data_IF_671605121839
#
_entry.id   IF_671605121839
#
_cell.length_a   1.000
_cell.length_b   1.000
_cell.length_c   1.000
_cell.angle_alpha   90.00
_cell.angle_beta   90.00
_cell.angle_gamma   90.00
#
_symmetry.space_group_name_H-M   'P 1'
#
loop_
_entity.id
_entity.type
_entity.pdbx_description
1 polymer ?
#
# COMPACT_ATOMS: atom_id res chain seq x y z
N UNK A 1 33.45 26.66 49.56
CA UNK A 1 31.94 26.29 48.57
C UNK A 1 31.29 26.26 46.86
N UNK A 2 31.68 25.23 46.34
CA UNK A 2 31.73 25.07 45.03
C UNK A 2 29.96 24.42 44.82
N UNK A 3 29.55 25.02 44.05
CA UNK A 3 28.04 24.61 43.55
C UNK A 3 28.42 24.00 42.49
N UNK A 4 28.37 22.63 42.06
CA UNK A 4 28.14 21.91 40.94
C UNK A 4 26.46 21.76 40.02
N UNK A 5 26.51 22.46 39.07
CA UNK A 5 25.60 22.29 38.27
C UNK A 5 25.48 21.13 37.14
N UNK A 6 24.31 20.49 37.76
CA UNK A 6 24.59 19.02 37.05
C UNK A 6 23.42 19.11 35.83
N UNK A 7 23.65 19.72 34.46
CA UNK A 7 22.81 19.84 33.55
C UNK A 7 22.26 18.63 32.87
N UNK A 8 21.10 18.41 33.37
CA UNK A 8 20.21 16.70 32.84
C UNK A 8 19.67 17.64 31.22
N UNK A 9 20.96 16.78 30.33
CA UNK A 9 20.43 16.46 28.84
C UNK A 9 19.19 15.61 28.91
N UNK A 10 18.26 16.18 28.33
CA UNK A 10 17.16 15.11 27.99
C UNK A 10 17.19 14.63 26.71
N UNK A 11 17.50 13.57 26.66
CA UNK A 11 17.73 13.14 24.84
C UNK A 11 16.42 13.04 24.68
N UNK A 12 15.86 13.67 23.92
CA UNK A 12 13.99 13.67 22.86
C UNK A 12 14.16 12.39 21.82
N UNK A 13 14.24 11.18 22.43
CA UNK A 13 14.17 10.17 21.03
C UNK A 13 12.83 9.74 20.51
N UNK A 14 13.02 10.73 19.37
CA UNK A 14 11.91 10.75 18.47
C UNK A 14 11.85 9.05 17.68
N UNK A 15 10.95 8.36 18.87
CA UNK A 15 10.30 7.07 17.92
C UNK A 15 9.86 7.17 16.81
N UNK A 16 10.25 7.07 15.84
CA UNK A 16 9.24 7.30 14.01
C UNK A 16 8.35 6.11 14.51
N UNK A 17 7.54 6.25 14.77
CA UNK A 17 6.18 5.70 14.24
C UNK A 17 6.02 4.45 12.84
N UNK A 18 6.99 4.25 12.48
CA UNK A 18 6.42 3.21 11.22
C UNK A 18 6.23 1.80 11.79
N UNK A 19 5.04 2.19 11.60
CA UNK A 19 4.20 0.94 12.07
C UNK A 19 4.94 -0.52 10.75
N UNK A 20 5.19 -1.46 11.78
CA UNK A 20 5.46 -2.48 10.75
C UNK A 20 4.42 -2.77 9.87
N UNK A 21 4.70 -3.42 8.95
CA UNK A 21 4.00 -4.26 7.60
C UNK A 21 3.13 -5.19 8.77
N UNK A 22 2.01 -5.05 8.66
CA UNK A 22 1.19 -6.38 8.98
C UNK A 22 1.79 -7.62 8.34
N UNK A 23 1.43 -9.40 8.95
CA UNK A 23 1.63 -10.20 7.96
C UNK A 23 0.70 -10.43 6.89
N UNK A 24 -0.35 -10.31 7.21
CA UNK A 24 -1.38 -10.15 5.62
C UNK A 24 -1.80 -9.09 5.28
N UNK A 25 -0.67 -8.16 5.85
CA UNK A 25 -1.15 -6.69 4.51
C UNK A 25 -2.20 -5.85 4.92
N UNK A 26 -3.38 -6.11 5.68
CA UNK A 26 -4.42 -5.20 6.27
C UNK A 26 -4.35 -5.45 7.82
N UNK A 27 -5.03 -4.35 8.22
CA UNK A 27 -5.33 -3.73 9.84
C UNK A 27 -6.43 -5.18 10.65
N UNK A 28 -5.75 -6.02 10.96
CA UNK A 28 -6.69 -6.85 11.88
C UNK A 28 -6.73 -6.82 13.31
N UNK A 29 -7.27 -5.17 13.51
CA UNK A 29 -7.67 -4.49 14.39
C UNK A 29 -8.77 -3.45 14.87
N UNK A 30 -9.54 -3.41 15.46
CA UNK A 30 -10.30 -1.75 15.54
C UNK A 30 -9.68 -0.91 15.36
N UNK A 31 -10.40 0.70 14.40
CA UNK A 31 -10.16 1.46 13.97
C UNK A 31 -11.13 2.55 13.85
N UNK A 32 -10.86 3.34 15.06
CA UNK A 32 -11.69 4.44 15.42
C UNK A 32 -12.81 3.82 15.88
N UNK A 33 -14.17 3.77 15.27
CA UNK A 33 -14.82 3.36 15.70
C UNK A 33 -15.92 1.88 15.17
N UNK A 34 -14.91 1.59 13.97
CA UNK A 34 -14.51 0.43 13.33
C UNK A 34 -14.22 -1.09 13.90
N UNK A 35 -15.09 -1.78 14.11
CA UNK A 35 -14.45 -3.18 15.05
C UNK A 35 -14.08 -3.69 13.29
N UNK A 36 -12.67 -4.51 13.49
CA UNK A 36 -12.01 -5.32 12.97
C UNK A 36 -13.38 -6.35 13.04
N UNK A 37 -13.42 -7.31 11.72
CA UNK A 37 -14.63 -8.53 11.60
C UNK A 37 -13.80 -9.30 10.74
N UNK A 38 -13.08 -9.51 9.74
CA UNK A 38 -12.48 -10.76 9.10
C UNK A 38 -11.59 -10.26 8.13
N UNK A 39 -10.49 -11.31 7.44
CA UNK A 39 -9.42 -11.00 6.57
C UNK A 39 -10.00 -11.75 5.73
N UNK A 40 -9.64 -11.82 4.52
CA UNK A 40 -10.27 -12.40 3.50
C UNK A 40 -8.67 -12.83 2.55
N UNK A 41 -8.27 -13.53 1.99
CA UNK A 41 -7.69 -13.82 0.87
C UNK A 41 -8.63 -13.36 -0.50
N UNK A 42 -8.00 -12.65 -1.55
CA UNK A 42 -8.66 -12.30 -2.58
C UNK A 42 -7.95 -12.97 -4.06
N UNK A 43 -8.90 -13.77 -4.61
CA UNK A 43 -7.55 -14.19 -5.95
C UNK A 43 -7.88 -13.45 -6.94
N UNK A 44 -9.37 -12.73 -7.44
CA UNK A 44 -9.86 -12.12 -8.33
C UNK A 44 -9.40 -10.98 -7.98
N UNK A 45 -8.44 -9.85 -9.06
CA UNK A 45 -7.76 -8.86 -8.44
C UNK A 45 -8.59 -7.76 -9.35
N UNK A 46 -8.82 -6.18 -8.75
CA UNK A 46 -10.12 -5.58 -9.63
C UNK A 46 -9.15 -4.87 -10.47
N UNK A 47 -7.57 -4.78 -10.56
CA UNK A 47 -6.67 -4.18 -11.42
C UNK A 47 -5.70 -4.89 -12.03
N UNK A 48 -6.15 -5.55 -13.21
CA UNK A 48 -4.91 -6.79 -13.39
C UNK A 48 -4.02 -5.88 -14.06
N UNK A 49 -2.68 -6.14 -14.00
CA UNK A 49 -1.25 -5.54 -14.95
C UNK A 49 -0.92 -6.78 -15.32
N UNK A 50 -0.84 -6.44 -16.46
CA UNK A 50 -0.23 -7.44 -17.37
C UNK A 50 1.09 -7.68 -17.00
N UNK A 51 1.74 -8.74 -16.61
CA UNK A 51 3.35 -8.94 -16.21
C UNK A 51 3.51 -8.58 -15.25
N UNK A 52 2.71 -8.11 -14.13
CA UNK A 52 2.78 -7.98 -12.42
C UNK A 52 2.09 -8.44 -11.88
N UNK A 53 2.57 -9.87 -11.41
CA UNK A 53 1.84 -10.47 -10.69
C UNK A 53 1.24 -10.38 -9.22
N UNK A 54 0.18 -9.88 -9.22
CA UNK A 54 -0.24 -9.55 -8.06
C UNK A 54 -1.15 -10.51 -7.01
N UNK A 55 -1.34 -9.82 -5.92
CA UNK A 55 -1.94 -10.89 -4.53
C UNK A 55 -2.43 -9.79 -3.83
N UNK A 56 -4.35 -10.03 -3.87
CA UNK A 56 -5.40 -9.06 -3.07
C UNK A 56 -5.47 -10.11 -1.21
N UNK A 57 -5.60 -8.59 -0.55
CA UNK A 57 -5.92 -9.08 1.01
C UNK A 57 -6.77 -7.80 1.09
N UNK A 58 -7.64 -8.19 1.89
CA UNK A 58 -9.45 -7.86 2.28
C UNK A 58 -9.61 -7.87 3.60
N UNK A 59 -9.79 -6.40 4.28
CA UNK A 59 -10.16 -6.93 5.73
C UNK A 59 -11.68 -6.05 5.75
N UNK A 60 -12.75 -6.37 6.41
CA UNK A 60 -13.84 -6.10 6.39
C UNK A 60 -14.27 -5.57 8.02
N UNK A 61 -15.06 -4.31 7.98
CA UNK A 61 -15.04 -3.24 9.53
C UNK A 61 -16.34 -3.50 9.47
N UNK A 62 -17.11 -2.97 11.06
CA UNK A 62 -18.61 -3.07 11.24
C UNK A 62 -18.26 -1.84 12.31
N UNK A 63 -18.76 -0.58 11.91
CA UNK A 63 -19.85 0.56 12.86
C UNK A 63 -21.09 0.06 13.11
N UNK A 64 -21.47 0.30 14.46
CA UNK A 64 -22.91 -0.03 15.02
C UNK A 64 -23.03 1.32 15.15
N UNK A 65 -23.97 2.07 14.46
CA UNK A 65 -25.02 3.16 14.62
C UNK A 65 -25.64 2.66 16.50
N UNK A 66 -25.86 4.03 17.47
CA UNK A 66 -26.99 3.78 18.25
C UNK A 66 -28.34 3.92 18.18
N UNK A 67 -28.58 3.95 16.59
CA UNK A 67 -30.14 3.49 15.59
C UNK A 67 -30.02 2.12 15.40
N UNK A 68 -29.17 0.50 15.60
CA UNK A 68 -28.63 -0.20 15.69
C UNK A 68 -29.10 -0.44 13.72
N UNK A 69 -28.42 1.07 13.22
CA UNK A 69 -27.82 0.58 11.63
C UNK A 69 -26.41 -0.14 11.53
N UNK A 70 -25.93 -0.64 10.95
CA UNK A 70 -24.97 -1.42 10.95
C UNK A 70 -24.28 -0.88 9.24
N UNK A 71 -23.17 0.13 9.38
CA UNK A 71 -22.06 0.24 8.22
C UNK A 71 -20.80 -0.48 8.59
N UNK A 72 -20.59 -0.86 7.52
CA UNK A 72 -19.87 -2.09 7.02
C UNK A 72 -18.93 -0.97 5.98
N UNK A 73 -17.57 -1.34 6.27
CA UNK A 73 -16.14 -0.78 5.52
C UNK A 73 -15.54 -1.89 5.31
N UNK A 74 -14.89 -1.84 3.85
CA UNK A 74 -13.99 -2.50 3.91
C UNK A 74 -12.79 -1.58 2.87
N UNK A 75 -11.20 -2.64 3.63
CA UNK A 75 -9.84 -2.12 3.01
C UNK A 75 -9.88 -3.46 2.56
N UNK A 76 -8.53 -2.85 0.98
CA UNK A 76 -8.55 -4.03 0.07
C UNK A 76 -6.65 -3.71 0.07
N UNK A 77 -5.75 -4.25 -0.34
CA UNK A 77 -4.89 -4.40 -0.02
C UNK A 77 -3.92 -5.63 -1.34
N UNK A 78 -3.70 -5.03 -2.51
CA UNK A 78 -3.08 -5.61 -3.64
C UNK A 78 -1.78 -5.44 -3.45
N UNK A 79 -0.99 -6.41 -2.98
CA UNK A 79 0.27 -6.84 -3.59
C UNK A 79 0.98 -6.66 -4.91
N UNK A 80 1.55 -6.19 -5.67
CA UNK A 80 2.22 -6.35 -6.91
C UNK A 80 3.91 -6.69 -6.38
N UNK A 81 3.85 -7.98 -7.44
CA UNK A 81 5.40 -8.22 -7.67
C UNK A 81 6.47 -6.97 -8.27
N UNK A 82 6.28 -6.26 -8.72
CA UNK A 82 6.81 -4.72 -8.80
C UNK A 82 6.11 -3.41 -8.97
N UNK A 83 7.01 -2.67 -8.17
CA UNK A 83 6.45 -1.04 -8.35
C UNK A 83 6.49 -0.13 -9.29
N UNK A 84 7.90 -0.40 -10.30
CA UNK A 84 8.37 0.75 -11.30
C UNK A 84 6.38 0.47 -12.31
N UNK A 85 6.92 1.95 -12.83
CA UNK A 85 4.95 2.35 -13.15
C UNK A 85 3.78 2.09 -12.69
N UNK A 86 3.75 1.18 -11.69
CA UNK A 86 2.50 0.92 -11.02
C UNK A 86 1.13 2.04 -11.01
N UNK A 87 1.87 3.52 -10.13
CA UNK A 87 0.76 4.22 -10.54
C UNK A 87 0.54 4.68 -11.72
N UNK A 88 0.83 5.01 -12.65
CA UNK A 88 0.58 4.83 -14.23
C UNK A 88 -0.52 3.59 -14.71
N UNK A 89 0.23 2.45 -14.65
CA UNK A 89 -0.63 1.84 -14.98
C UNK A 89 -2.14 1.26 -14.24
N UNK A 90 -2.11 2.07 -13.24
CA UNK A 90 -3.06 1.62 -12.20
C UNK A 90 -4.22 2.80 -12.52
N UNK A 91 -3.65 3.60 -13.12
CA UNK A 91 -4.19 5.22 -13.68
C UNK A 91 -4.82 4.63 -14.58
N UNK A 92 -4.63 4.41 -15.78
CA UNK A 92 -4.60 3.99 -16.87
C UNK A 92 -5.55 2.76 -17.05
N UNK A 93 -6.16 2.03 -15.59
CA UNK A 93 -6.39 0.87 -15.98
C UNK A 93 -8.03 1.41 -15.33
N UNK A 94 -7.61 2.16 -14.63
CA UNK A 94 -9.34 2.51 -13.92
C UNK A 94 -9.97 3.21 -14.43
N UNK A 95 -9.29 4.47 -15.57
CA UNK A 95 -9.57 4.82 -16.57
C UNK A 95 -10.32 4.44 -17.51
N UNK A 96 -10.14 3.04 -18.19
CA UNK A 96 -10.65 2.14 -18.90
C UNK A 96 -11.78 1.39 -18.79
N UNK A 97 -11.55 1.31 -17.07
CA UNK A 97 -12.98 0.56 -16.36
C UNK A 97 -14.73 1.12 -16.69
N UNK A 98 -14.37 2.33 -17.24
CA UNK A 98 -15.89 3.05 -17.42
C UNK A 98 -17.06 2.87 -16.16
N UNK A 99 -16.42 2.06 -15.35
CA UNK A 99 -17.17 2.51 -13.90
C UNK A 99 -17.32 2.87 -13.10
N UNK A 100 -16.67 4.13 -12.57
CA UNK A 100 -16.32 4.80 -11.81
C UNK A 100 -16.07 6.05 -12.25
N UNK A 101 -16.72 7.19 -11.66
CA UNK A 101 -16.30 8.73 -12.15
C UNK A 101 -15.00 8.70 -10.92
N UNK A 102 -13.44 8.84 -11.77
CA UNK A 102 -12.54 9.57 -11.26
C UNK A 102 -11.78 10.90 -10.64
N UNK A 103 -11.67 11.28 -9.28
CA UNK A 103 -11.04 12.47 -9.40
C UNK A 103 -9.94 12.37 -7.96
N UNK A 104 -8.88 13.51 -8.08
CA UNK A 104 -8.13 13.67 -6.75
C UNK A 104 -8.96 14.17 -5.94
N UNK A 105 -8.13 13.71 -4.63
CA UNK A 105 -8.89 14.29 -3.62
C UNK A 105 -7.20 14.18 -2.15
N UNK A 106 -7.18 15.35 -1.80
CA UNK A 106 -6.47 15.61 -0.65
C UNK A 106 -7.16 14.26 0.34
N UNK A 107 -6.45 13.22 1.18
CA UNK A 107 -6.73 12.55 2.24
C UNK A 107 -6.48 12.85 3.30
N UNK A 108 -5.63 14.03 3.57
CA UNK A 108 -4.75 14.91 4.90
C UNK A 108 -3.84 13.85 4.91
N UNK A 109 -3.51 13.08 4.83
CA UNK A 109 -1.86 12.42 5.18
C UNK A 109 -1.21 11.88 3.31
N UNK A 110 -2.02 12.44 2.51
CA UNK A 110 -1.52 12.19 1.04
C UNK A 110 -2.89 12.02 0.20
N UNK A 111 -2.62 12.02 -1.40
CA UNK A 111 -3.15 11.91 -1.78
C UNK A 111 -3.76 10.83 -2.61
N UNK A 112 -5.46 10.74 -2.56
CA UNK A 112 -5.72 9.24 -3.46
C UNK A 112 -6.48 9.56 -4.65
N UNK A 113 -6.90 8.61 -5.26
CA UNK A 113 -8.01 8.69 -6.69
C UNK A 113 -9.50 8.62 -5.73
N UNK A 114 -10.19 9.07 -5.60
CA UNK A 114 -11.62 8.84 -5.43
C UNK A 114 -12.80 8.50 -6.90
N UNK A 115 -13.46 7.18 -6.10
CA UNK A 115 -13.79 6.39 -7.08
C UNK A 115 -15.40 6.44 -6.78
N UNK A 116 -15.93 6.69 -7.24
CA UNK A 116 -17.33 7.31 -7.43
C UNK A 116 -18.10 5.73 -8.59
N UNK A 117 -18.81 5.00 -7.84
CA UNK A 117 -19.50 3.97 -8.59
C UNK A 117 -21.02 4.81 -9.19
N UNK A 118 -21.42 4.04 -9.92
CA UNK A 118 -22.87 4.56 -10.33
C UNK A 118 -23.85 3.93 -9.54
N UNK A 119 -23.78 3.07 -8.43
CA UNK A 119 -24.32 2.72 -7.80
C UNK A 119 -24.54 3.54 -6.00
N UNK A 120 -23.83 4.73 -6.25
CA UNK A 120 -23.50 5.93 -5.45
C UNK A 120 -22.18 4.93 -3.98
N UNK A 121 -21.69 4.02 -4.69
CA UNK A 121 -20.41 3.14 -3.79
C UNK A 121 -19.07 4.64 -4.21
N UNK A 122 -18.81 4.78 -2.75
CA UNK A 122 -17.48 5.81 -3.17
C UNK A 122 -16.20 4.80 -2.04
N UNK A 123 -15.17 5.11 -2.89
CA UNK A 123 -14.15 4.52 -2.54
C UNK A 123 -12.51 5.25 -2.83
N UNK A 124 -11.71 5.16 -1.36
CA UNK A 124 -10.70 6.29 -1.77
C UNK A 124 -9.47 4.68 -2.39
N UNK A 125 -8.65 5.17 -3.38
CA UNK A 125 -7.65 3.99 -4.07
C UNK A 125 -6.37 5.26 -3.82
N UNK A 126 -5.33 4.55 -3.30
CA UNK A 126 -3.84 5.26 -3.98
C UNK A 126 -2.92 4.10 -4.08
N UNK A 127 -1.65 4.30 -4.80
CA UNK A 127 -0.54 3.68 -4.68
C UNK A 127 0.39 3.78 -3.35
N UNK A 128 1.25 2.55 -2.79
CA UNK A 128 2.48 2.99 -2.06
C UNK A 128 3.16 1.63 -2.34
N UNK A 129 4.38 2.39 -2.83
CA UNK A 129 5.57 1.23 -3.64
C UNK A 129 4.43 0.09 -4.44
N UNK A 130 5.03 -0.61 -4.19
CA UNK A 130 4.41 -2.23 -4.76
C UNK A 130 2.96 -2.62 -4.16
N UNK A 131 1.89 -1.31 -3.31
CA UNK A 131 0.54 -2.21 -3.10
C UNK A 131 0.20 -0.79 -3.91
N UNK A 132 -0.95 -1.47 -3.80
CA UNK A 132 -2.52 -0.63 -4.52
C UNK A 132 -3.09 -0.44 -3.47
N UNK A 133 -3.51 0.48 -2.31
CA UNK A 133 -4.68 0.56 -1.39
C UNK A 133 -5.48 1.06 -1.40
N UNK A 134 -6.91 0.21 -1.11
CA UNK A 134 -8.28 0.78 -1.48
C UNK A 134 -9.16 0.63 -0.65
N UNK A 135 -9.72 1.92 -0.12
CA UNK A 135 -10.94 1.87 1.67
C UNK A 135 -12.02 2.48 0.92
N UNK A 136 -13.27 2.05 1.47
CA UNK A 136 -14.17 2.57 0.91
C UNK A 136 -15.43 1.92 1.82
N UNK A 137 -16.81 2.08 1.45
CA UNK A 137 -18.20 1.95 1.99
C UNK A 137 -19.29 1.63 1.12
N UNK A 138 -19.95 0.64 1.33
CA UNK A 138 -21.39 0.77 0.25
C UNK A 138 -22.13 1.69 0.00
N UNK A 139 -22.95 2.18 -0.93
CA UNK A 139 -23.73 3.01 -1.45
C UNK A 139 -24.56 3.81 -0.29
N UNK A 140 -24.54 5.04 -0.23
CA UNK A 140 -25.25 6.11 0.85
C UNK A 140 -24.17 6.29 2.21
N UNK A 141 -23.00 5.31 2.20
CA UNK A 141 -22.31 5.66 3.11
C UNK A 141 -20.92 6.80 2.38
N UNK A 142 -20.46 7.48 3.22
CA UNK A 142 -19.33 8.31 2.93
C UNK A 142 -17.79 6.91 3.60
N UNK A 143 -16.67 7.58 2.30
CA UNK A 143 -15.53 6.76 3.11
C UNK A 143 -14.75 6.86 4.65
N UNK A 144 -14.58 5.69 4.74
CA UNK A 144 -14.21 6.09 6.59
C UNK A 144 -12.80 6.68 6.62
N UNK A 145 -12.91 7.93 7.02
CA UNK A 145 -11.52 8.72 7.74
C UNK A 145 -10.54 8.35 8.25
N UNK A 146 -11.21 7.51 9.77
CA UNK A 146 -9.73 7.02 10.53
C UNK A 146 -9.46 5.37 9.85
N UNK A 147 -10.35 4.98 9.34
CA UNK A 147 -9.52 3.88 8.24
C UNK A 147 -8.56 4.24 6.93
N UNK A 148 -8.86 5.61 6.85
CA UNK A 148 -7.78 5.85 5.45
C UNK A 148 -6.88 6.54 6.20
N UNK A 149 -7.02 6.84 7.31
CA UNK A 149 -5.59 7.84 8.40
C UNK A 149 -5.12 6.34 8.73
N UNK A 150 -5.48 5.38 9.17
CA UNK A 150 -4.69 4.34 9.50
C UNK A 150 -3.86 3.53 8.43
N UNK A 151 -4.57 3.52 7.66
CA UNK A 151 -3.77 2.60 6.11
C UNK A 151 -2.85 3.68 5.24
N UNK A 152 -3.31 4.81 5.13
CA UNK A 152 -2.24 5.64 4.59
C UNK A 152 -1.20 6.18 5.60
N UNK A 153 -1.61 5.92 7.50
CA UNK A 153 -0.34 5.64 8.26
C UNK A 153 0.94 4.49 8.12
N UNK A 154 -0.05 3.27 7.56
CA UNK A 154 0.33 2.24 7.28
C UNK A 154 1.35 1.95 5.95
N UNK A 155 0.78 2.61 4.36
CA UNK A 155 1.18 3.09 3.63
C UNK A 155 0.58 4.19 2.64
N UNK A 156 2.09 4.73 3.19
CA UNK A 156 1.80 6.63 2.55
C UNK A 156 1.57 6.47 0.60
N UNK A 157 1.23 7.56 0.48
CA UNK A 157 0.87 7.17 -0.82
C UNK A 157 1.89 8.22 -1.44
N UNK A 158 2.00 7.31 -2.70
CA UNK A 158 3.17 7.82 -3.50
C UNK A 158 2.43 8.93 -4.74
N UNK A 159 1.42 9.56 -4.50
CA UNK A 159 0.33 10.17 -5.48
C UNK A 159 0.85 11.45 -5.03
N UNK A 160 0.80 12.52 -6.12
CA UNK A 160 0.92 13.89 -6.17
C UNK A 160 -0.58 14.11 -6.17
N UNK A 161 -1.07 15.58 -5.93
CA UNK A 161 -1.72 17.12 -6.38
C UNK A 161 -2.63 16.53 -7.29
N UNK A 162 -2.23 15.82 -8.46
CA UNK A 162 -2.92 15.81 -9.53
C UNK A 162 -3.33 13.67 -9.95
N UNK A 163 -2.63 12.93 -8.72
CA UNK A 163 -3.08 11.48 -8.91
C UNK A 163 -1.72 11.27 -9.86
N UNK A 164 -0.76 11.08 -10.27
CA UNK A 164 0.74 11.10 -10.50
C UNK A 164 1.29 10.22 -9.69
N UNK A 165 2.28 9.44 -9.89
CA UNK A 165 3.82 8.92 -9.24
C UNK A 165 3.96 10.28 -8.75
N UNK A 166 4.99 10.20 -7.17
CA UNK A 166 6.11 11.47 -6.88
C UNK A 166 7.19 10.96 -7.64
N UNK A 167 7.60 12.29 -8.10
CA UNK A 167 9.22 12.38 -8.13
C UNK A 167 10.02 11.32 -7.41
N UNK A 168 10.73 10.45 -7.72
CA UNK A 168 11.67 10.16 -6.50
C UNK A 168 11.23 8.29 -5.81
N UNK A 169 10.11 7.83 -6.11
CA UNK A 169 9.48 6.68 -5.75
C UNK A 169 10.21 5.49 -6.09
N UNK A 170 10.25 5.86 -8.05
CA UNK A 170 10.56 4.64 -9.02
C UNK A 170 11.80 4.59 -8.83
N UNK A 171 12.91 5.20 -8.05
CA UNK A 171 14.26 5.21 -7.93
C UNK A 171 14.81 3.80 -6.73
N UNK A 172 14.08 3.27 -5.79
CA UNK A 172 14.18 2.58 -5.37
C UNK A 172 14.22 0.99 -5.07
N UNK A 173 14.20 0.48 -6.23
CA UNK A 173 13.74 -0.77 -6.88
C UNK A 173 14.73 -1.01 -8.17
N UNK A 174 15.55 -0.16 -8.50
CA UNK A 174 16.51 -0.70 -9.33
C UNK A 174 17.96 -1.19 -8.75
N UNK A 175 18.30 -0.79 -7.83
CA UNK A 175 19.75 -0.76 -7.13
C UNK A 175 20.29 -2.25 -6.43
N UNK A 176 19.29 -3.27 -6.27
CA UNK A 176 19.61 -4.56 -5.74
C UNK A 176 19.59 -5.93 -7.47
N UNK A 177 19.74 -5.00 -8.51
CA UNK A 177 19.93 -5.71 -9.27
C UNK A 177 21.23 -6.15 -10.00
N UNK A 178 22.25 -5.08 -9.56
CA UNK A 178 23.50 -4.58 -10.57
C UNK A 178 24.81 -5.21 -9.38
N UNK A 179 24.23 -5.91 -8.72
CA UNK A 179 25.13 -6.04 -7.56
C UNK A 179 25.85 -7.81 -7.82
N UNK A 180 24.84 -8.77 -8.78
CA UNK A 180 24.99 -10.39 -8.59
C UNK A 180 25.78 -11.00 -10.03
N UNK A 181 25.74 -10.18 -11.04
CA UNK A 181 26.21 -9.92 -12.02
C UNK A 181 27.77 -9.96 -12.23
N UNK A 182 28.32 -9.79 -11.33
CA UNK A 182 29.81 -9.28 -11.66
C UNK A 182 30.81 -10.48 -10.60
N UNK A 183 29.85 -11.68 -10.56
CA UNK A 183 30.61 -13.09 -10.45
C UNK A 183 30.85 -14.37 -10.70
N UNK A 184 31.36 -14.05 -12.10
CA UNK A 184 31.41 -15.15 -13.14
C UNK A 184 32.70 -16.01 -13.01
N UNK A 185 32.30 -17.24 -11.71
CA UNK A 185 33.40 -17.92 -11.65
C UNK A 185 33.99 -18.38 -12.82
N UNK A 186 35.47 -18.35 -13.18
CA UNK A 186 36.05 -18.69 -14.37
C UNK A 186 36.45 -20.44 -13.61
N UNK A 187 35.76 -21.14 -14.12
CA UNK A 187 36.17 -22.70 -14.67
C UNK A 187 37.51 -23.20 -15.02
N UNK A 188 38.49 -23.43 -13.97
CA UNK A 188 39.78 -24.34 -14.28
C UNK A 188 39.70 -24.99 -16.14
N UNK A 189 40.16 -24.84 -16.47
CA UNK A 189 40.50 -25.78 -17.79
C UNK A 189 41.66 -27.42 -17.72
N UNK A 190 40.61 -27.95 -16.93
CA UNK A 190 42.15 -29.27 -16.43
C UNK A 190 41.21 -30.28 -16.10
N UNK A 191 39.73 -30.04 -17.18
CA UNK A 191 39.29 -31.68 -17.30
C UNK A 191 38.55 -31.71 -18.70
N UNK A 192 39.75 -31.33 -19.69
CA UNK A 192 39.70 -32.23 -21.05
C UNK A 192 40.59 -33.09 -21.46
N UNK A 193 40.48 -34.30 -20.65
CA UNK A 193 41.27 -35.65 -21.74
C UNK A 193 40.99 -36.85 -20.93
N UNK A 194 40.39 -37.55 -21.62
CA UNK A 194 39.57 -39.15 -21.16
C UNK A 194 38.68 -39.51 -22.55
N UNK A 195 38.58 -39.47 -23.70
CA UNK A 195 37.86 -40.99 -24.37
C UNK A 195 38.76 -41.99 -24.74
N UNK A 196 39.13 -43.13 -23.82
CA UNK A 196 39.18 -44.64 -24.93
C UNK A 196 38.05 -45.00 -25.72
N UNK A 197 38.21 -45.17 -26.70
CA UNK A 197 38.12 -46.46 -27.86
C UNK A 197 36.76 -46.85 -27.59
#
# INVERSE_FOLDING_TARGET
MKRFTAALVFGLVLFGCGGSVPPRYVLERDVGDFRYRRYQHVLDIEVPIEGNAAQGHTASYIRRDPNDQTSIATAFVTVYAHAASLAAEVADSLRSLNSYEMSVQDAGAGYAWMLQGASGDKWLLWVSRERVVKVGAPPGEDVPEDLVDAYMSLYPSDLDEHGRAREGTESAGTSHRASEEAGGEELPASLREGAPR
#
